data_IF_727159588319
#
_entry.id   IF_727159588319
#
_cell.length_a   1.000
_cell.length_b   1.000
_cell.length_c   1.000
_cell.angle_alpha   90.00
_cell.angle_beta   90.00
_cell.angle_gamma   90.00
#
_symmetry.space_group_name_H-M   'P 1'
#
loop_
_entity.id
_entity.type
_entity.pdbx_description
1 polymer ?
#
# COMPACT_ATOMS: atom_id res chain seq x y z
N UNK A 1 36.58 -15.26 18.61
CA UNK A 1 35.56 -14.87 18.20
C UNK A 1 35.41 -16.02 16.41
N UNK A 2 34.47 -16.64 16.88
CA UNK A 2 34.07 -17.76 15.84
C UNK A 2 33.54 -16.30 14.78
N UNK A 3 33.99 -16.60 13.67
CA UNK A 3 33.31 -15.96 12.27
C UNK A 3 31.91 -16.83 12.33
N UNK A 4 31.13 -16.36 12.67
CA UNK A 4 29.67 -16.98 12.50
C UNK A 4 29.75 -17.19 10.42
N UNK A 5 30.26 -18.10 10.37
CA UNK A 5 29.97 -18.61 8.73
C UNK A 5 28.67 -18.40 8.48
N UNK A 6 28.67 -17.32 7.32
CA UNK A 6 27.35 -16.91 6.54
C UNK A 6 26.72 -18.76 6.13
N UNK A 7 25.26 -18.95 6.43
CA UNK A 7 25.23 -20.62 5.71
C UNK A 7 24.83 -20.41 4.43
N UNK A 8 24.78 -21.35 3.64
CA UNK A 8 25.22 -20.80 2.18
C UNK A 8 23.82 -22.56 1.91
N UNK A 9 23.04 -22.29 1.25
CA UNK A 9 21.39 -23.58 1.24
C UNK A 9 21.60 -24.46 2.41
N UNK A 10 21.33 -23.77 3.47
CA UNK A 10 21.67 -24.41 4.70
C UNK A 10 20.54 -25.14 4.99
N UNK A 11 19.39 -24.76 4.21
CA UNK A 11 17.66 -25.48 4.23
C UNK A 11 17.56 -26.44 3.41
N UNK A 12 17.21 -27.60 3.83
CA UNK A 12 16.45 -28.71 2.89
C UNK A 12 14.90 -28.69 2.67
N UNK A 13 14.51 -29.05 2.01
CA UNK A 13 13.03 -29.32 1.50
C UNK A 13 12.82 -30.18 2.87
N UNK A 14 12.80 -31.27 3.61
CA UNK A 14 12.55 -31.98 4.57
C UNK A 14 12.41 -31.00 5.79
N UNK A 15 13.64 -30.22 5.94
CA UNK A 15 13.62 -29.41 7.17
C UNK A 15 12.50 -28.36 6.97
N UNK A 16 12.27 -27.75 6.04
CA UNK A 16 11.15 -26.99 5.61
C UNK A 16 9.89 -27.04 5.41
N UNK A 17 10.01 -28.59 6.00
CA UNK A 17 8.41 -29.17 6.17
C UNK A 17 8.52 -29.58 7.68
N UNK A 18 9.11 -29.72 8.01
CA UNK A 18 9.26 -30.16 9.92
C UNK A 18 9.60 -28.84 10.18
N UNK A 19 9.79 -27.55 10.16
CA UNK A 19 10.10 -26.61 10.88
C UNK A 19 8.65 -26.22 11.08
N UNK A 20 7.96 -26.03 12.60
CA UNK A 20 6.90 -25.42 13.08
C UNK A 20 7.19 -24.45 13.83
N UNK A 21 8.15 -24.40 14.32
CA UNK A 21 8.18 -23.14 15.41
C UNK A 21 8.64 -21.80 14.42
N UNK A 22 7.56 -20.85 15.58
CA UNK A 22 7.51 -19.10 14.71
C UNK A 22 8.92 -18.62 14.82
N UNK A 23 9.78 -18.55 13.71
CA UNK A 23 10.78 -17.82 13.46
C UNK A 23 11.82 -17.45 12.26
N UNK A 24 12.84 -17.24 12.00
CA UNK A 24 13.31 -16.65 10.66
C UNK A 24 14.36 -17.74 10.29
N UNK A 25 14.74 -18.40 9.78
CA UNK A 25 15.67 -19.67 9.13
C UNK A 25 16.51 -19.42 8.14
N UNK A 26 17.36 -19.43 8.38
CA UNK A 26 18.51 -18.69 7.10
C UNK A 26 18.59 -19.80 6.54
N UNK A 27 18.26 -19.81 5.00
CA UNK A 27 18.78 -20.81 3.83
C UNK A 27 20.04 -20.05 3.63
N UNK A 28 20.60 -18.82 3.15
CA UNK A 28 21.42 -18.05 2.69
C UNK A 28 21.53 -17.36 1.90
N UNK A 29 22.53 -16.30 1.69
CA UNK A 29 22.85 -14.91 0.63
C UNK A 29 21.07 -14.32 0.94
N UNK A 30 20.78 -14.32 1.69
CA UNK A 30 20.22 -13.16 1.93
C UNK A 30 18.71 -13.95 2.18
N UNK A 31 18.29 -15.17 1.85
CA UNK A 31 17.10 -15.93 1.69
C UNK A 31 17.00 -16.46 2.97
N UNK A 32 15.58 -16.34 3.46
CA UNK A 32 15.21 -16.68 4.77
C UNK A 32 13.76 -17.50 4.49
N UNK A 33 13.77 -18.41 5.19
CA UNK A 33 11.63 -18.78 5.49
C UNK A 33 11.60 -18.44 6.77
N UNK A 34 10.69 -17.72 6.75
CA UNK A 34 9.88 -16.83 7.97
C UNK A 34 8.61 -18.34 7.84
N UNK A 35 8.68 -18.59 9.33
CA UNK A 35 7.68 -19.30 9.97
C UNK A 35 6.45 -18.54 11.28
N UNK A 36 5.35 -17.94 10.27
CA UNK A 36 4.77 -16.75 10.98
C UNK A 36 4.03 -18.28 12.52
N UNK A 37 3.68 -17.16 13.65
CA UNK A 37 2.97 -17.99 14.46
C UNK A 37 1.70 -18.77 14.94
N UNK A 38 1.12 -18.42 13.64
CA UNK A 38 -0.25 -19.51 13.55
C UNK A 38 0.08 -20.82 12.27
N UNK A 39 1.66 -20.96 12.14
CA UNK A 39 2.03 -21.78 11.18
C UNK A 39 2.50 -21.76 9.67
N UNK A 40 1.87 -20.75 9.65
CA UNK A 40 2.21 -20.05 8.20
C UNK A 40 3.55 -20.24 7.37
N UNK A 41 4.15 -20.38 6.42
CA UNK A 41 5.47 -20.71 6.10
C UNK A 41 5.36 -20.17 4.57
N UNK A 42 6.89 -19.01 4.74
CA UNK A 42 6.63 -17.66 3.51
C UNK A 42 8.14 -17.39 3.19
N UNK A 43 8.41 -17.31 2.25
CA UNK A 43 10.35 -17.11 1.53
C UNK A 43 10.15 -15.40 1.48
N UNK A 44 11.18 -15.35 2.43
CA UNK A 44 11.67 -14.03 2.67
C UNK A 44 13.01 -13.40 2.05
N UNK A 45 13.46 -12.78 0.78
CA UNK A 45 14.26 -12.06 1.06
C UNK A 45 15.15 -11.28 1.02
N UNK A 46 16.21 -11.15 1.80
CA UNK A 46 16.67 -9.52 2.62
C UNK A 46 17.75 -8.99 1.73
N UNK A 47 17.48 -8.03 1.29
CA UNK A 47 18.30 -7.21 0.10
C UNK A 47 18.53 -5.54 0.12
N UNK A 48 19.37 -5.36 -0.60
CA UNK A 48 19.56 -3.92 -0.47
C UNK A 48 19.30 -3.26 -1.65
N UNK A 49 18.30 -2.62 -1.83
CA UNK A 49 17.39 -1.94 -3.12
C UNK A 49 17.81 -0.55 -2.87
N UNK A 50 18.49 0.02 -4.24
CA UNK A 50 18.75 1.53 -4.42
C UNK A 50 19.18 1.96 -3.10
N UNK A 51 20.37 1.37 -2.53
CA UNK A 51 20.57 2.19 -1.07
C UNK A 51 20.14 1.79 -0.06
N UNK A 52 18.57 1.02 -0.41
CA UNK A 52 17.97 0.57 1.58
C UNK A 52 17.52 -0.53 1.23
N UNK A 53 17.92 -1.22 2.46
CA UNK A 53 17.78 -2.67 2.84
C UNK A 53 16.27 -2.65 3.11
N UNK A 54 16.14 -3.56 2.55
CA UNK A 54 14.68 -4.10 2.08
C UNK A 54 14.27 -5.72 2.27
N UNK A 55 13.34 -6.23 3.21
CA UNK A 55 12.48 -7.60 3.09
C UNK A 55 11.49 -7.51 1.77
N UNK A 56 12.00 -8.18 1.31
CA UNK A 56 11.24 -8.48 -0.34
C UNK A 56 9.91 -9.58 0.14
N UNK A 57 8.94 -10.47 -0.14
CA UNK A 57 8.17 -11.68 -0.17
C UNK A 57 8.60 -12.00 -1.67
N UNK A 58 8.67 -13.27 -1.58
CA UNK A 58 9.10 -14.00 -2.97
C UNK A 58 7.54 -15.35 -3.17
N UNK A 59 6.99 -15.53 -1.99
CA UNK A 59 5.91 -16.40 -1.87
C UNK A 59 5.62 -17.16 -1.14
N UNK A 60 4.18 -17.69 -0.62
CA UNK A 60 3.89 -19.13 0.30
C UNK A 60 5.10 -20.32 0.17
N UNK A 61 5.21 -20.58 0.89
CA UNK A 61 5.78 -22.25 0.37
C UNK A 61 4.92 -23.62 0.04
N UNK A 62 3.80 -22.60 -0.09
CA UNK A 62 2.70 -23.62 -0.66
C UNK A 62 2.94 -23.75 -1.93
N UNK A 63 3.54 -22.60 -2.64
CA UNK A 63 3.10 -22.09 -3.98
C UNK A 63 4.55 -22.18 -4.75
N UNK A 64 5.58 -21.66 -3.86
CA UNK A 64 7.14 -21.68 -3.97
C UNK A 64 8.05 -22.55 -3.37
N UNK A 65 8.47 -23.72 -4.06
CA UNK A 65 9.24 -24.84 -3.64
C UNK A 65 10.56 -23.79 -2.98
N UNK A 66 11.62 -24.80 -2.27
CA UNK A 66 12.70 -24.05 -2.00
C UNK A 66 13.52 -23.58 -2.85
N UNK A 67 13.95 -24.73 -4.35
CA UNK A 67 14.15 -24.20 -5.60
C UNK A 67 13.96 -23.08 -6.06
N UNK A 68 12.91 -22.63 -6.15
CA UNK A 68 12.60 -21.66 -6.87
C UNK A 68 12.85 -20.56 -5.79
N UNK A 69 12.51 -20.66 -5.11
CA UNK A 69 12.76 -19.37 -3.88
C UNK A 69 14.32 -18.92 -4.18
N UNK A 70 15.21 -19.78 -4.64
CA UNK A 70 16.44 -19.68 -4.44
C UNK A 70 16.83 -18.81 -5.76
N UNK A 71 16.05 -19.79 -7.18
CA UNK A 71 16.03 -19.22 -8.12
C UNK A 71 15.37 -17.43 -8.13
N UNK A 72 14.78 -17.27 -7.63
CA UNK A 72 13.81 -15.79 -7.77
C UNK A 72 15.01 -15.04 -6.45
N UNK A 73 15.21 -15.78 -5.33
CA UNK A 73 16.08 -14.31 -5.15
C UNK A 73 17.73 -14.58 -5.52
N UNK A 74 17.88 -14.96 -5.84
CA UNK A 74 19.53 -14.96 -7.66
C UNK A 74 18.85 -13.70 -8.42
N UNK A 75 17.50 -13.82 -8.63
CA UNK A 75 17.33 -13.06 -10.26
C UNK A 75 17.14 -11.40 -9.96
N UNK A 76 16.36 -11.45 -8.20
CA UNK A 76 16.23 -10.45 -7.08
C UNK A 76 17.08 -9.69 -7.45
N UNK A 77 17.92 -10.31 -6.57
CA UNK A 77 19.97 -9.88 -6.32
C UNK A 77 20.47 -9.34 -7.27
N UNK A 78 19.98 -9.89 -8.55
CA UNK A 78 20.57 -9.49 -9.76
C UNK A 78 20.23 -7.75 -10.26
N UNK A 79 19.03 -8.21 -10.35
CA UNK A 79 18.28 -6.62 -10.62
C UNK A 79 18.73 -5.65 -9.86
N UNK A 80 18.65 -6.09 -8.35
CA UNK A 80 19.19 -4.79 -7.16
C UNK A 80 20.55 -4.54 -7.52
N UNK A 81 21.34 -5.06 -7.97
CA UNK A 81 22.68 -4.62 -7.95
C UNK A 81 23.11 -4.18 -9.66
N UNK A 82 22.36 -4.19 -10.69
CA UNK A 82 22.19 -3.57 -11.69
C UNK A 82 21.50 -2.49 -11.65
N UNK A 83 20.58 -2.03 -10.27
CA UNK A 83 20.32 -0.81 -9.88
C UNK A 83 18.49 -0.36 -9.86
N UNK A 84 18.32 -1.77 -10.65
CA UNK A 84 16.49 -1.91 -10.99
C UNK A 84 15.55 -2.65 -9.60
N UNK A 85 14.58 -1.86 -9.61
CA UNK A 85 13.72 -2.24 -8.47
C UNK A 85 12.08 -3.27 -8.60
N UNK A 86 12.72 -4.29 -7.97
CA UNK A 86 11.92 -5.56 -8.10
C UNK A 86 11.12 -5.39 -7.50
N UNK A 87 10.81 -4.23 -6.80
CA UNK A 87 9.10 -3.97 -6.01
C UNK A 87 8.60 -3.05 -7.10
N UNK A 88 9.32 -2.29 -8.26
CA UNK A 88 8.53 -1.59 -9.52
C UNK A 88 7.25 -1.79 -9.77
N UNK A 89 7.23 -3.39 -10.07
CA UNK A 89 5.83 -3.69 -10.78
C UNK A 89 4.21 -3.91 -9.35
N UNK A 90 4.85 -3.85 -8.33
CA UNK A 90 4.01 -4.17 -7.17
C UNK A 90 3.46 -2.81 -7.21
N UNK A 91 4.58 -1.75 -7.01
CA UNK A 91 4.12 -0.37 -6.88
C UNK A 91 3.37 0.49 -7.72
N UNK A 92 3.75 -0.21 -9.38
CA UNK A 92 3.25 0.39 -10.12
C UNK A 92 1.48 -0.06 -10.03
N UNK A 93 0.70 -1.76 -9.73
CA UNK A 93 -0.11 -2.32 -9.68
C UNK A 93 -1.08 -1.14 -8.73
N UNK A 94 -0.57 -1.24 -7.52
CA UNK A 94 -0.82 -0.37 -5.97
C UNK A 94 -1.58 1.14 -6.78
N UNK A 95 -0.96 1.78 -7.49
CA UNK A 95 -1.01 3.40 -7.81
C UNK A 95 -2.37 3.34 -8.29
N UNK A 96 -3.50 2.86 -8.76
CA UNK A 96 -4.73 2.65 -8.79
C UNK A 96 -5.33 3.42 -7.49
N UNK A 97 -5.01 4.52 -6.90
CA UNK A 97 -6.09 5.09 -5.98
C UNK A 97 -6.31 6.05 -6.42
N UNK A 98 -8.03 6.38 -6.82
CA UNK A 98 -8.42 7.59 -7.56
C UNK A 98 -7.87 8.83 -6.40
N UNK A 99 -8.50 9.76 -6.93
CA UNK A 99 -8.10 11.27 -6.13
C UNK A 99 -9.63 11.38 -5.31
N UNK A 100 -9.77 11.80 -4.03
CA UNK A 100 -10.62 12.39 -3.65
C UNK A 100 -11.94 12.77 -4.45
N UNK A 101 -11.67 13.73 -5.08
CA UNK A 101 -12.51 14.14 -6.26
C UNK A 101 -13.30 13.59 -7.20
N UNK A 102 -12.27 12.30 -7.54
CA UNK A 102 -12.55 10.95 -9.04
C UNK A 102 -13.52 10.50 -7.86
N UNK A 103 -13.13 10.07 -6.58
CA UNK A 103 -14.14 9.25 -5.80
C UNK A 103 -15.16 9.89 -5.40
N UNK A 104 -15.21 11.23 -5.15
CA UNK A 104 -16.95 11.82 -4.72
C UNK A 104 -17.39 11.86 -5.88
N UNK A 105 -16.85 11.81 -7.26
CA UNK A 105 -17.68 11.97 -8.57
C UNK A 105 -18.29 11.03 -8.51
N UNK A 106 -17.57 10.11 -8.66
CA UNK A 106 -18.27 7.89 -8.93
C UNK A 106 -19.11 8.10 -7.56
N UNK A 107 -19.43 8.49 -6.76
CA UNK A 107 -20.12 8.07 -5.29
C UNK A 107 -21.48 8.89 -5.95
N UNK A 108 -21.42 10.20 -6.01
CA UNK A 108 -22.20 11.45 -6.46
C UNK A 108 -22.99 10.71 -8.01
N UNK A 109 -22.70 10.07 -8.80
CA UNK A 109 -23.17 10.10 -10.22
C UNK A 109 -23.53 8.52 -9.90
N UNK A 110 -23.07 7.45 -8.65
CA UNK A 110 -24.08 6.73 -8.74
C UNK A 110 -25.29 6.15 -7.51
N UNK A 111 -24.90 7.57 -6.97
CA UNK A 111 -26.01 7.51 -5.64
C UNK A 111 -27.29 8.71 -6.17
N UNK A 112 -26.82 9.29 -6.82
CA UNK A 112 -27.79 10.47 -6.92
C UNK A 112 -29.19 10.37 -7.33
N UNK A 113 -29.66 9.31 -8.13
CA UNK A 113 -31.28 9.05 -8.22
C UNK A 113 -31.71 8.37 -6.92
N UNK A 114 -31.04 8.23 -5.93
CA UNK A 114 -31.77 7.82 -4.80
C UNK A 114 -32.01 8.87 -3.78
N UNK A 115 -30.73 9.95 -3.68
CA UNK A 115 -31.17 11.10 -2.89
C UNK A 115 -32.18 11.81 -2.98
N UNK A 116 -33.33 11.99 -1.97
CA UNK A 116 -34.39 13.31 -1.91
C UNK A 116 -33.53 14.28 -2.52
N UNK A 117 -34.03 14.66 -3.50
CA UNK A 117 -34.20 15.59 -4.27
C UNK A 117 -35.32 17.04 -3.03
N UNK A 118 -34.56 17.67 -2.21
CA UNK A 118 -35.46 18.17 -1.44
C UNK A 118 -35.85 19.42 -2.61
N UNK A 119 -37.04 19.02 -3.22
CA UNK A 119 -37.95 20.11 -3.77
C UNK A 119 -38.38 20.58 -2.18
N UNK A 120 -38.25 21.69 -1.81
CA UNK A 120 -38.81 22.20 -0.77
C UNK A 120 -40.33 22.38 -1.08
N UNK A 121 -40.76 22.22 -0.42
CA UNK A 121 -42.35 21.91 -0.57
C UNK A 121 -42.66 23.64 0.37
N UNK A 122 -42.86 24.10 -0.65
CA UNK A 122 -43.73 25.67 0.05
C UNK A 122 -42.85 26.67 0.64
N UNK A 123 -41.76 27.08 -0.35
CA UNK A 123 -41.62 28.60 -0.49
C UNK A 123 -42.54 29.31 -1.21
N UNK A 124 -43.90 29.48 -0.97
CA UNK A 124 -44.76 30.64 -1.21
C UNK A 124 -43.79 32.35 -1.04
N UNK A 125 -43.68 32.98 -1.91
CA UNK A 125 -43.10 33.76 -2.00
C UNK A 125 -44.05 35.16 -1.38
N UNK A 126 -43.92 35.13 -0.31
CA UNK A 126 -44.79 36.10 0.69
C UNK A 126 -44.15 37.47 -0.14
N UNK A 127 -44.50 38.38 -0.92
CA UNK A 127 -44.39 39.55 -1.06
C UNK A 127 -45.11 40.55 -0.11
N UNK A 128 -43.66 40.70 0.79
CA UNK A 128 -43.74 41.34 2.07
C UNK A 128 -42.53 41.76 2.49
N UNK A 129 -42.27 42.89 2.63
CA UNK A 129 -40.87 43.21 2.98
C UNK A 129 -39.52 43.37 2.47
N UNK A 130 -39.08 43.76 0.84
CA UNK A 130 -38.33 44.23 0.57
C UNK A 130 -37.15 45.01 1.22
N UNK A 131 -36.46 45.09 1.86
CA UNK A 131 -35.12 45.83 2.55
C UNK A 131 -34.73 45.52 3.75
N UNK A 132 -33.56 44.98 3.94
CA UNK A 132 -32.83 45.44 4.88
C UNK A 132 -31.86 44.27 5.29
N UNK A 133 -31.37 43.34 4.30
CA UNK A 133 -30.62 42.36 4.36
C UNK A 133 -29.39 41.46 3.51
N UNK A 134 -29.23 43.17 2.46
CA UNK A 134 -28.57 42.85 1.01
C UNK A 134 -27.25 43.28 1.25
N UNK A 135 -26.98 44.65 2.15
CA UNK A 135 -25.89 45.19 1.94
C UNK A 135 -24.66 44.41 3.20
N UNK A 136 -24.98 43.86 4.10
CA UNK A 136 -23.83 43.39 4.98
C UNK A 136 -23.11 41.24 4.65
N UNK A 137 -23.33 40.91 4.06
CA UNK A 137 -22.99 39.52 3.46
C UNK A 137 -21.71 40.26 2.03
N UNK A 138 -21.64 41.64 1.33
CA UNK A 138 -20.53 41.99 0.77
C UNK A 138 -19.77 41.92 1.08
N UNK A 139 -19.70 42.52 2.32
CA UNK A 139 -18.72 43.45 3.24
C UNK A 139 -17.64 42.47 3.81
N UNK A 140 -18.28 41.51 4.16
CA UNK A 140 -17.60 40.21 4.92
C UNK A 140 -16.42 39.24 3.97
N UNK A 141 -17.38 38.88 2.80
CA UNK A 141 -16.00 37.98 1.70
C UNK A 141 -15.21 38.57 1.27
N UNK A 142 -15.13 40.18 1.38
CA UNK A 142 -14.32 41.03 0.47
C UNK A 142 -13.06 41.06 1.88
N UNK A 143 -13.07 41.34 3.23
CA UNK A 143 -12.05 40.63 3.80
C UNK A 143 -11.81 39.47 4.49
N UNK A 144 -12.11 38.31 4.26
CA UNK A 144 -11.64 37.29 4.32
C UNK A 144 -10.46 37.37 3.01
N UNK A 145 -10.49 37.63 1.91
CA UNK A 145 -9.52 37.58 1.02
C UNK A 145 -8.10 38.29 0.95
N UNK A 146 -8.41 39.10 2.05
CA UNK A 146 -7.13 39.98 1.44
C UNK A 146 -6.29 40.18 2.96
N UNK A 147 -5.92 38.97 3.55
CA UNK A 147 -5.21 38.18 4.55
C UNK A 147 -4.07 37.20 4.40
N UNK A 148 -3.87 36.60 3.40
CA UNK A 148 -3.18 35.96 2.45
C UNK A 148 -1.91 36.46 1.75
N UNK A 149 -1.53 37.63 2.22
CA UNK A 149 0.18 37.77 2.07
C UNK A 149 0.13 38.95 2.77
#
# INVERSE_FOLDING_TARGET
MKTGKHPDKALSAVQVRQLKEPGRYADGNGLYLVVDPSGAKRWMLRTVVQGKRRDIGLGGVSLVSLAEAREKALAYRKLAREGGDPLAEKRLAKKVVPTFSEAADTVYAEHKAGWPTAVLPGRSLHQGHRGAWADEAAADNARANARAF
#
